data_IF_698928741762
#
_entry.id   IF_698928741762
#
_cell.length_a   1.000
_cell.length_b   1.000
_cell.length_c   1.000
_cell.angle_alpha   90.00
_cell.angle_beta   90.00
_cell.angle_gamma   90.00
#
_symmetry.space_group_name_H-M   'P 1'
#
loop_
_entity.id
_entity.type
_entity.pdbx_description
1 polymer ?
#
# COMPACT_ATOMS: atom_id res chain seq x y z
N UNK A 1 5.81 -41.60 -5.16
CA UNK A 1 6.95 -40.65 -4.37
C UNK A 1 6.29 -39.36 -3.84
N UNK A 2 6.63 -38.68 -3.02
CA UNK A 2 6.59 -37.75 -2.68
C UNK A 2 6.53 -36.54 -3.69
N UNK A 3 6.17 -35.46 -3.66
CA UNK A 3 5.74 -34.26 -4.69
C UNK A 3 4.90 -32.72 -4.35
N UNK A 4 5.70 -31.81 -4.20
CA UNK A 4 5.22 -30.58 -3.97
C UNK A 4 4.17 -30.13 -5.36
N UNK A 5 2.85 -29.69 -4.87
CA UNK A 5 1.93 -29.61 -5.54
C UNK A 5 1.63 -28.11 -5.71
N UNK A 6 1.78 -27.43 -6.32
CA UNK A 6 1.39 -25.44 -6.76
C UNK A 6 0.21 -24.96 -7.42
N UNK A 7 -0.22 -24.56 -6.94
CA UNK A 7 -1.95 -24.01 -7.62
C UNK A 7 -1.91 -22.24 -7.55
N UNK A 8 -2.26 -21.58 -7.96
CA UNK A 8 -1.12 -21.47 -10.02
C UNK A 8 0.26 -21.57 -9.23
N UNK A 9 1.41 -22.42 -10.67
CA UNK A 9 2.36 -22.03 -10.20
C UNK A 9 3.17 -20.68 -10.74
N UNK A 10 2.20 -19.99 -11.27
CA UNK A 10 2.86 -18.64 -11.88
C UNK A 10 1.56 -17.69 -12.05
N UNK A 11 1.38 -16.55 -11.10
CA UNK A 11 0.35 -15.82 -10.88
C UNK A 11 0.44 -14.75 -10.46
N UNK A 12 0.09 -13.62 -10.42
CA UNK A 12 0.12 -12.01 -9.88
C UNK A 12 0.47 -12.02 -8.48
N UNK A 13 1.02 -11.39 -8.44
CA UNK A 13 1.58 -10.66 -6.60
C UNK A 13 0.22 -10.66 -5.60
N UNK A 14 -0.44 -10.11 -6.24
CA UNK A 14 -1.60 -9.92 -5.12
C UNK A 14 -2.94 -11.14 -5.59
N UNK A 15 -2.24 -12.19 -6.21
CA UNK A 15 -3.21 -13.55 -6.50
C UNK A 15 -2.94 -14.95 -5.04
N UNK A 16 -3.34 -15.56 -3.88
CA UNK A 16 -2.86 -16.29 -3.64
C UNK A 16 -2.35 -18.04 -4.64
N UNK A 17 -1.32 -18.24 -3.56
CA UNK A 17 -1.06 -19.66 -4.20
C UNK A 17 -1.16 -20.87 -2.99
N UNK A 18 -2.15 -21.74 -3.32
CA UNK A 18 -2.15 -22.99 -2.64
C UNK A 18 -1.00 -23.98 -2.96
N UNK A 19 -0.64 -25.12 -1.79
CA UNK A 19 0.44 -25.19 -1.50
C UNK A 19 0.11 -27.34 -0.87
N UNK A 20 0.37 -28.04 -1.55
CA UNK A 20 0.38 -28.98 -1.39
C UNK A 20 1.64 -29.49 -0.96
N UNK A 21 2.27 -30.89 -0.31
CA UNK A 21 2.84 -31.90 -0.40
C UNK A 21 2.31 -33.34 -0.10
N UNK A 22 2.27 -33.94 -1.05
CA UNK A 22 1.51 -35.34 -1.63
C UNK A 22 2.53 -36.65 -0.94
N UNK A 23 1.95 -37.25 -1.18
CA UNK A 23 2.75 -38.61 -1.28
C UNK A 23 3.83 -39.24 0.19
N UNK A 24 3.25 -38.49 0.79
CA UNK A 24 4.26 -38.76 2.57
C UNK A 24 3.63 -39.95 2.92
N UNK A 25 4.48 -40.05 4.22
CA UNK A 25 4.04 -41.33 5.28
C UNK A 25 2.86 -40.34 5.91
N UNK A 26 1.96 -41.23 6.76
CA UNK A 26 0.92 -40.63 7.35
C UNK A 26 1.24 -40.46 8.51
N UNK A 27 1.16 -39.12 9.31
CA UNK A 27 2.25 -38.52 10.34
C UNK A 27 3.55 -38.62 10.26
N UNK A 28 4.29 -38.46 8.88
CA UNK A 28 5.03 -37.99 8.44
C UNK A 28 5.29 -36.60 9.01
N UNK A 29 6.70 -36.28 9.28
CA UNK A 29 6.88 -34.62 9.15
C UNK A 29 7.46 -34.24 8.00
N UNK A 30 6.82 -32.90 7.61
CA UNK A 30 8.05 -32.36 6.12
C UNK A 30 8.19 -30.49 7.00
N UNK A 31 9.27 -30.82 6.25
CA UNK A 31 9.55 -28.95 6.33
C UNK A 31 9.76 -28.32 4.97
N UNK A 32 8.32 -27.68 4.73
CA UNK A 32 8.17 -26.73 3.74
C UNK A 32 8.91 -25.07 4.37
N UNK A 33 9.51 -24.56 2.70
CA UNK A 33 10.84 -23.44 3.03
C UNK A 33 10.59 -22.96 1.37
N UNK A 34 10.00 -21.34 2.00
CA UNK A 34 9.99 -20.41 0.70
C UNK A 34 11.31 -19.57 0.67
N UNK A 35 11.80 -19.45 -0.12
CA UNK A 35 13.42 -18.84 -0.28
C UNK A 35 13.27 -17.72 -1.68
N UNK A 36 13.10 -16.09 -1.27
CA UNK A 36 14.02 -15.32 -2.33
C UNK A 36 15.22 -15.13 -2.71
N UNK A 37 15.97 -16.00 -1.92
CA UNK A 37 17.33 -15.92 -2.10
C UNK A 37 17.85 -14.36 -1.00
N UNK A 38 17.74 -13.35 -0.96
CA UNK A 38 18.02 -12.49 0.17
C UNK A 38 16.62 -12.93 0.88
N UNK A 39 16.01 -13.74 1.27
CA UNK A 39 14.98 -13.71 2.51
C UNK A 39 14.47 -15.74 2.34
N UNK A 40 14.20 -15.32 3.66
CA UNK A 40 13.56 -16.82 3.62
C UNK A 40 12.64 -16.89 4.66
N UNK A 41 11.72 -18.22 4.57
CA UNK A 41 11.04 -18.52 5.37
C UNK A 41 11.05 -20.03 5.83
N UNK A 42 10.45 -20.90 6.75
CA UNK A 42 9.97 -22.14 7.01
C UNK A 42 8.90 -22.46 7.98
N UNK A 43 8.23 -23.65 7.48
CA UNK A 43 7.17 -23.89 8.54
C UNK A 43 7.26 -25.38 8.45
N UNK A 44 6.85 -26.57 9.39
CA UNK A 44 7.36 -27.68 9.97
C UNK A 44 5.94 -28.44 9.86
N UNK A 45 5.12 -29.14 9.18
CA UNK A 45 4.00 -29.66 9.44
C UNK A 45 3.91 -31.53 9.42
N UNK A 46 3.19 -31.78 10.14
CA UNK A 46 2.92 -33.11 10.23
C UNK A 46 1.57 -33.90 8.79
N UNK A 47 1.76 -35.03 7.80
CA UNK A 47 1.00 -35.59 6.50
C UNK A 47 -0.04 -36.18 7.82
N UNK A 48 -1.37 -35.53 7.48
CA UNK A 48 -2.45 -36.20 7.41
C UNK A 48 -2.07 -37.88 7.07
N UNK A 49 -3.47 -38.38 7.82
CA UNK A 49 -3.60 -40.15 7.23
C UNK A 49 -3.80 -40.59 6.11
N UNK A 50 -3.80 -39.65 5.19
CA UNK A 50 -3.76 -39.69 3.52
C UNK A 50 -2.50 -39.58 3.29
N UNK A 51 -1.16 -38.98 4.14
CA UNK A 51 0.02 -38.60 3.45
C UNK A 51 0.17 -37.38 2.48
N UNK A 52 -0.51 -35.92 3.31
CA UNK A 52 -0.89 -34.98 2.62
C UNK A 52 -0.33 -33.95 3.48
N UNK A 53 0.59 -33.09 3.31
CA UNK A 53 0.56 -31.46 4.27
C UNK A 53 0.01 -30.35 3.07
N UNK A 54 -1.40 -29.82 3.50
CA UNK A 54 -1.69 -28.95 2.84
C UNK A 54 -2.02 -27.61 3.90
N UNK A 55 -1.15 -26.67 3.26
CA UNK A 55 -1.03 -25.64 3.43
C UNK A 55 -1.83 -24.51 4.11
N UNK A 56 -3.30 -24.54 3.38
CA UNK A 56 -4.75 -24.08 3.67
C UNK A 56 -5.56 -24.85 4.27
N UNK A 57 -4.95 -25.85 5.09
CA UNK A 57 -6.24 -26.71 5.81
C UNK A 57 -5.18 -27.11 7.25
N UNK A 58 -3.80 -27.05 7.62
CA UNK A 58 -3.03 -27.61 8.06
C UNK A 58 -1.95 -26.22 8.88
N UNK A 59 -2.35 -26.60 10.22
CA UNK A 59 -1.09 -25.47 10.91
C UNK A 59 0.15 -26.10 10.76
N UNK A 60 1.19 -25.20 10.84
CA UNK A 60 2.36 -25.32 11.43
C UNK A 60 2.82 -26.05 13.02
N UNK A 61 3.62 -26.76 13.05
CA UNK A 61 3.73 -27.03 14.23
C UNK A 61 4.80 -26.40 14.93
N UNK A 62 5.79 -25.86 13.96
CA UNK A 62 7.20 -24.92 14.43
C UNK A 62 7.50 -24.00 13.12
N UNK A 63 8.00 -23.12 12.92
CA UNK A 63 8.44 -22.17 12.13
C UNK A 63 8.61 -20.81 12.08
N UNK A 64 8.30 -20.20 11.21
CA UNK A 64 7.86 -18.70 11.02
C UNK A 64 7.05 -17.77 11.32
N UNK A 65 5.78 -19.19 11.49
CA UNK A 65 4.62 -18.49 11.20
C UNK A 65 3.72 -19.07 11.97
N UNK A 66 2.65 -19.23 12.53
CA UNK A 66 1.31 -20.44 13.37
C UNK A 66 0.32 -19.96 13.02
N UNK A 67 -0.81 -21.83 12.77
CA UNK A 67 -2.10 -21.58 12.65
C UNK A 67 -2.55 -21.57 11.30
N UNK A 68 -3.10 -21.82 11.20
CA UNK A 68 -3.88 -21.85 9.27
C UNK A 68 -3.27 -20.86 8.37
N UNK A 69 -2.86 -20.99 7.78
CA UNK A 69 -2.35 -19.48 6.82
C UNK A 69 -1.50 -19.91 5.47
N UNK A 70 -2.55 -19.84 4.38
CA UNK A 70 -1.97 -20.51 3.57
C UNK A 70 -0.91 -19.73 2.37
N UNK A 71 -0.78 -18.03 3.10
CA UNK A 71 0.17 -17.49 2.77
C UNK A 71 0.95 -16.94 3.33
N UNK A 72 1.22 -17.90 4.87
CA UNK A 72 1.97 -18.25 5.94
C UNK A 72 3.77 -17.78 5.54
N UNK A 73 4.13 -18.59 4.70
CA UNK A 73 5.68 -18.44 4.06
C UNK A 73 5.83 -17.44 3.54
N UNK A 74 4.72 -16.32 2.61
CA UNK A 74 4.70 -15.88 2.18
C UNK A 74 5.59 -13.92 2.84
N UNK A 75 4.39 -13.83 3.81
CA UNK A 75 4.55 -12.59 4.45
C UNK A 75 5.78 -13.08 5.70
N UNK A 76 5.51 -14.16 6.26
CA UNK A 76 6.50 -14.61 7.11
C UNK A 76 8.59 -15.07 6.83
N UNK A 77 8.42 -14.19 5.36
CA UNK A 77 9.99 -13.80 4.62
C UNK A 77 11.25 -13.25 5.42
N UNK A 78 11.94 -13.55 5.98
CA UNK A 78 12.77 -13.31 7.14
C UNK A 78 13.86 -12.82 6.32
N UNK A 79 14.98 -11.39 6.26
CA UNK A 79 16.32 -11.20 5.65
C UNK A 79 16.98 -12.38 5.59
N UNK A 80 17.99 -12.98 4.91
CA UNK A 80 18.95 -13.79 5.00
C UNK A 80 20.20 -12.88 4.96
N UNK A 81 20.45 -11.74 5.03
CA UNK A 81 21.82 -11.11 3.99
C UNK A 81 22.41 -11.16 2.72
N UNK A 82 21.67 -12.67 1.99
CA UNK A 82 21.51 -12.67 0.48
C UNK A 82 21.19 -11.74 -0.45
N UNK A 83 21.53 -12.29 -1.91
CA UNK A 83 21.27 -11.77 -3.20
C UNK A 83 19.42 -12.02 -3.60
N UNK A 84 18.89 -11.36 -3.56
CA UNK A 84 17.71 -11.21 -4.77
C UNK A 84 17.74 -12.31 -5.44
N UNK A 85 16.61 -13.43 -5.88
CA UNK A 85 16.89 -14.20 -6.61
C UNK A 85 15.27 -15.13 -6.87
N UNK A 86 15.14 -16.16 -7.57
CA UNK A 86 13.79 -16.33 -7.83
C UNK A 86 13.22 -16.98 -6.62
N UNK A 87 11.94 -16.99 -6.54
CA UNK A 87 11.10 -17.61 -5.43
C UNK A 87 10.86 -18.74 -5.46
N UNK A 88 11.63 -19.75 -4.40
CA UNK A 88 11.60 -21.20 -4.70
C UNK A 88 11.10 -21.93 -3.73
N UNK A 89 10.01 -22.67 -3.30
CA UNK A 89 9.71 -23.48 -2.59
C UNK A 89 10.51 -24.80 -2.77
N UNK A 90 10.72 -25.48 -0.96
CA UNK A 90 11.48 -26.75 -1.24
C UNK A 90 11.17 -27.30 -0.19
N UNK A 91 10.95 -28.52 -0.38
CA UNK A 91 10.59 -29.71 0.77
C UNK A 91 11.66 -30.77 1.00
N UNK A 92 12.42 -31.06 2.23
CA UNK A 92 13.58 -31.72 2.40
C UNK A 92 13.40 -33.00 1.97
N UNK A 93 14.25 -33.69 1.35
CA UNK A 93 13.52 -34.80 0.61
C UNK A 93 12.68 -34.97 -0.33
N UNK A 94 12.25 -34.31 -0.53
CA UNK A 94 10.80 -34.09 -1.95
C UNK A 94 11.77 -33.43 -2.82
N UNK A 95 12.25 -31.89 -2.89
CA UNK A 95 12.46 -31.30 -4.22
C UNK A 95 11.95 -30.17 -4.29
N UNK A 96 12.45 -29.25 -5.03
CA UNK A 96 12.02 -27.68 -5.10
C UNK A 96 10.96 -27.41 -6.38
N UNK A 97 10.42 -26.50 -6.59
CA UNK A 97 9.54 -25.99 -6.74
C UNK A 97 9.62 -24.49 -7.35
N UNK A 98 9.87 -24.00 -8.20
CA UNK A 98 10.10 -22.16 -8.88
C UNK A 98 8.79 -21.72 -8.95
N UNK A 99 8.68 -20.63 -8.11
CA UNK A 99 6.99 -19.70 -8.11
C UNK A 99 7.60 -18.61 -9.18
N UNK A 100 6.46 -18.43 -9.85
CA UNK A 100 6.70 -16.80 -10.70
C UNK A 100 5.63 -15.95 -9.98
N UNK A 101 6.20 -14.92 -9.85
CA UNK A 101 5.53 -13.71 -8.82
C UNK A 101 5.41 -12.48 -9.47
N UNK A 102 4.32 -12.53 -10.68
CA UNK A 102 3.96 -11.35 -11.77
C UNK A 102 3.65 -9.64 -11.06
N UNK A 103 4.79 -9.05 -11.51
CA UNK A 103 4.92 -7.64 -10.70
C UNK A 103 3.88 -7.25 -11.99
N UNK A 104 4.17 -7.22 -13.12
CA UNK A 104 3.15 -7.01 -14.28
C UNK A 104 2.57 -8.11 -14.89
N UNK A 105 1.10 -8.29 -14.71
CA UNK A 105 0.16 -9.50 -14.97
C UNK A 105 0.54 -10.08 -16.45
N UNK A 106 -0.15 -11.21 -17.10
CA UNK A 106 -0.14 -11.17 -18.48
C UNK A 106 -1.36 -10.80 -19.03
N UNK A 107 -1.47 -10.11 -20.02
CA UNK A 107 -2.35 -9.29 -20.33
C UNK A 107 -2.41 -7.96 -20.15
N UNK A 108 -1.73 -7.66 -19.97
CA UNK A 108 -1.48 -6.27 -19.03
C UNK A 108 -0.70 -5.26 -20.08
N UNK A 109 -0.90 -4.25 -20.90
CA UNK A 109 -0.34 -3.31 -21.10
C UNK A 109 0.43 -2.44 -20.87
N UNK A 110 1.60 -1.65 -20.98
CA UNK A 110 2.26 -1.14 -20.27
C UNK A 110 2.99 0.39 -21.20
N UNK A 111 2.57 1.76 -20.66
CA UNK A 111 3.08 2.63 -21.77
C UNK A 111 3.25 3.74 -20.42
N UNK A 112 4.73 4.30 -20.78
CA UNK A 112 5.52 5.39 -20.22
C UNK A 112 4.77 6.65 -20.85
N UNK A 113 4.32 7.41 -20.24
CA UNK A 113 3.43 8.90 -20.10
C UNK A 113 4.62 10.10 -19.89
N UNK A 114 4.89 11.08 -20.72
CA UNK A 114 5.93 11.97 -20.78
C UNK A 114 5.74 13.32 -21.28
N UNK A 115 4.23 13.20 -21.43
CA UNK A 115 3.70 14.46 -22.32
C UNK A 115 3.16 15.67 -21.43
N UNK A 116 2.93 16.41 -22.15
CA UNK A 116 1.88 17.64 -21.40
C UNK A 116 2.27 17.76 -19.94
N UNK A 117 3.50 17.55 -19.61
CA UNK A 117 4.19 17.47 -18.17
C UNK A 117 4.19 16.77 -17.51
N UNK A 118 3.09 15.68 -18.03
CA UNK A 118 3.06 14.25 -16.69
C UNK A 118 4.30 13.53 -16.71
N UNK A 119 4.42 13.07 -15.98
CA UNK A 119 5.47 11.98 -15.83
C UNK A 119 4.46 11.13 -15.14
N UNK A 120 4.69 9.31 -15.51
CA UNK A 120 3.88 8.37 -15.33
C UNK A 120 3.63 7.24 -16.16
N UNK A 121 3.10 6.17 -15.53
CA UNK A 121 3.04 4.86 -16.63
C UNK A 121 1.28 4.45 -16.40
N UNK A 122 0.73 4.02 -17.71
CA UNK A 122 -0.42 4.12 -17.87
C UNK A 122 -0.76 2.32 -18.03
N UNK A 123 -1.09 1.75 -17.61
CA UNK A 123 -1.29 0.39 -17.44
C UNK A 123 -2.76 0.10 -18.08
N UNK A 124 -3.21 -0.96 -19.04
CA UNK A 124 -4.51 -1.58 -19.52
C UNK A 124 -4.23 -2.60 -19.95
N UNK A 125 -5.53 -2.95 -19.10
CA UNK A 125 -5.54 -4.60 -20.01
C UNK A 125 -5.61 -4.30 -21.27
N UNK A 126 -5.33 -5.60 -22.29
CA UNK A 126 -5.72 -5.87 -23.10
C UNK A 126 -6.92 -5.22 -23.97
N UNK A 127 -6.91 -4.62 -24.88
CA UNK A 127 -8.35 -3.71 -25.90
C UNK A 127 -9.19 -5.28 -26.17
N UNK A 128 -9.73 -5.08 -25.42
CA UNK A 128 -11.65 -6.31 -25.89
C UNK A 128 -12.43 -5.55 -26.77
N UNK A 129 -12.51 -3.58 -26.44
CA UNK A 129 -13.16 -3.12 -26.93
C UNK A 129 -14.58 -2.64 -25.93
N UNK A 130 -14.02 -2.36 -24.45
CA UNK A 130 -14.74 -1.91 -23.37
C UNK A 130 -14.51 -0.46 -23.47
N UNK A 131 -15.31 0.24 -22.77
CA UNK A 131 -14.58 1.20 -22.23
C UNK A 131 -14.82 1.03 -20.34
N UNK A 132 -13.19 0.86 -19.85
CA UNK A 132 -13.14 0.13 -18.74
C UNK A 132 -13.15 1.59 -17.86
N UNK A 133 -13.35 1.25 -16.75
CA UNK A 133 -12.93 3.10 -15.44
C UNK A 133 -11.53 3.10 -15.15
N UNK A 134 -11.46 4.36 -15.21
CA UNK A 134 -9.83 4.99 -15.12
C UNK A 134 -9.84 4.96 -13.51
N UNK A 135 -8.07 4.22 -12.81
CA UNK A 135 -8.00 4.71 -11.61
C UNK A 135 -6.18 5.82 -11.73
N UNK A 136 -6.44 6.73 -10.96
CA UNK A 136 -4.99 7.31 -11.00
C UNK A 136 -4.56 6.49 -9.64
N UNK A 137 -3.12 6.19 -9.53
CA UNK A 137 -2.52 5.89 -8.46
C UNK A 137 -1.46 6.53 -7.81
N UNK A 138 -1.49 7.02 -6.59
CA UNK A 138 -0.33 8.23 -6.43
C UNK A 138 0.41 7.10 -4.72
N UNK A 139 1.56 7.82 -5.26
CA UNK A 139 2.74 7.37 -4.17
C UNK A 139 2.42 7.92 -3.11
N UNK A 140 3.55 7.85 -1.81
CA UNK A 140 3.38 8.54 -0.81
C UNK A 140 4.85 9.17 -0.38
N UNK A 141 5.26 8.93 0.83
CA UNK A 141 6.03 10.22 0.89
C UNK A 141 7.50 10.07 0.76
N UNK A 142 7.70 8.41 -0.15
CA UNK A 142 9.20 8.30 -0.98
C UNK A 142 9.23 8.62 -2.18
N UNK A 143 7.90 9.64 -2.89
CA UNK A 143 7.60 9.83 -4.17
C UNK A 143 7.86 8.85 -5.46
N UNK A 144 8.15 9.10 -6.55
CA UNK A 144 8.28 8.15 -7.73
C UNK A 144 6.87 7.90 -8.07
N UNK A 145 6.65 6.54 -8.62
CA UNK A 145 5.70 5.95 -9.04
C UNK A 145 5.41 4.44 -8.77
N UNK A 146 4.26 4.21 -8.45
CA UNK A 146 3.96 2.92 -7.72
C UNK A 146 3.53 2.04 -9.59
N UNK A 147 4.20 1.57 -9.70
CA UNK A 147 3.83 0.58 -11.12
C UNK A 147 3.34 -0.97 -10.79
N UNK A 148 3.73 -1.50 -9.84
CA UNK A 148 2.89 -2.77 -9.46
C UNK A 148 1.77 -2.80 -8.92
N UNK A 149 1.77 -1.59 -8.07
CA UNK A 149 -0.07 -0.89 -7.73
C UNK A 149 -0.73 -1.03 -8.79
N UNK A 150 -0.29 -0.41 -9.57
CA UNK A 150 -1.65 0.19 -11.55
C UNK A 150 -1.17 -1.16 -11.93
N UNK A 151 0.04 -2.00 -12.38
CA UNK A 151 -0.42 -3.03 -12.97
C UNK A 151 -1.05 -4.16 -12.32
N UNK A 152 -1.58 -4.41 -10.79
CA UNK A 152 -1.93 -5.55 -10.65
C UNK A 152 -3.65 -4.49 -10.56
N UNK A 153 -4.11 -3.71 -10.48
CA UNK A 153 -5.10 -3.47 -10.33
C UNK A 153 -5.61 -2.89 -11.73
N UNK A 154 -4.63 -2.99 -13.00
CA UNK A 154 -5.17 -2.85 -14.09
C UNK A 154 -6.14 -4.73 -14.56
N UNK A 155 -4.89 -5.38 -13.94
CA UNK A 155 -5.54 -6.78 -14.91
C UNK A 155 -6.85 -7.11 -13.24
N UNK A 156 -7.14 -6.14 -12.79
CA UNK A 156 -8.62 -6.26 -11.53
C UNK A 156 -9.62 -5.57 -12.65
N UNK A 157 -9.29 -4.98 -13.83
CA UNK A 157 -10.54 -4.23 -14.96
C UNK A 157 -10.36 -2.53 -14.79
N UNK A 158 -9.20 -2.38 -14.84
CA UNK A 158 -9.15 -1.04 -14.79
C UNK A 158 -7.98 -0.60 -15.38
N UNK A 159 -8.31 1.19 -16.32
CA UNK A 159 -6.95 1.73 -16.94
C UNK A 159 -6.53 2.69 -15.67
N UNK A 160 -5.02 1.84 -15.97
CA UNK A 160 -4.50 2.98 -14.30
C UNK A 160 -3.21 3.59 -14.57
N UNK A 161 -3.43 4.76 -14.03
CA UNK A 161 -2.18 5.94 -14.59
C UNK A 161 -1.28 5.89 -12.60
N UNK A 162 -0.14 5.48 -12.94
CA UNK A 162 0.95 5.40 -11.70
C UNK A 162 1.33 6.48 -11.92
N UNK A 163 0.96 7.69 -11.28
CA UNK A 163 1.30 9.26 -11.34
C UNK A 163 2.37 9.72 -10.42
N UNK A 164 3.62 10.05 -11.06
CA UNK A 164 4.77 11.17 -10.33
C UNK A 164 4.31 12.38 -10.36
N UNK A 165 4.39 12.65 -9.14
CA UNK A 165 4.40 14.27 -8.69
C UNK A 165 5.22 15.24 -7.66
N UNK A 166 6.45 14.14 -7.55
CA UNK A 166 7.80 14.01 -6.87
C UNK A 166 8.93 13.36 -7.32
N UNK A 167 9.76 13.80 -6.86
CA UNK A 167 11.36 13.26 -6.56
C UNK A 167 11.88 12.54 -7.79
N UNK A 168 11.21 12.78 -9.36
CA UNK A 168 11.93 11.98 -10.18
C UNK A 168 11.95 13.25 -11.49
N UNK A 169 12.75 13.07 -12.23
CA UNK A 169 13.45 13.86 -13.47
C UNK A 169 12.01 14.81 -14.23
N UNK A 170 12.27 15.57 -14.12
CA UNK A 170 10.58 17.03 -14.40
C UNK A 170 9.89 17.03 -13.58
N UNK A 171 10.02 16.61 -12.20
CA UNK A 171 8.96 16.84 -11.36
C UNK A 171 9.85 17.46 -10.37
N UNK A 172 8.71 18.46 -9.35
CA UNK A 172 9.97 18.79 -8.06
C UNK A 172 10.44 17.97 -7.30
N UNK A 173 11.44 18.36 -6.86
CA UNK A 173 12.59 17.36 -5.77
C UNK A 173 11.82 17.18 -4.72
N UNK A 174 11.57 17.46 -4.47
CA UNK A 174 10.42 17.60 -2.43
C UNK A 174 9.26 17.46 -2.88
N UNK A 175 8.41 16.95 -1.73
CA UNK A 175 7.07 17.12 -1.43
C UNK A 175 6.66 18.74 -0.89
N UNK A 176 6.74 19.64 -1.46
CA UNK A 176 6.67 21.17 -1.19
C UNK A 176 6.53 21.80 -1.97
N UNK A 177 5.23 22.51 -1.89
CA UNK A 177 4.30 23.52 -2.82
C UNK A 177 3.73 22.80 -4.16
N UNK A 178 3.64 21.62 -4.20
CA UNK A 178 2.88 21.12 -5.18
C UNK A 178 1.67 21.42 -5.70
N UNK A 179 1.49 21.71 -6.93
CA UNK A 179 0.02 22.32 -7.40
C UNK A 179 -0.59 21.83 -7.75
N UNK A 180 -2.29 21.26 -7.08
CA UNK A 180 -3.09 20.57 -7.04
C UNK A 180 -3.77 20.76 -8.81
N UNK A 181 -3.42 21.48 -9.34
CA UNK A 181 -3.84 21.83 -10.94
C UNK A 181 -2.59 20.83 -11.62
N UNK A 182 -2.05 20.04 -11.57
CA UNK A 182 -1.14 19.45 -11.60
C UNK A 182 -1.97 17.65 -11.86
N UNK A 183 -2.71 17.77 -11.03
CA UNK A 183 -3.49 15.98 -10.77
C UNK A 183 -4.65 16.20 -11.56
N UNK A 184 -5.54 17.69 -12.06
CA UNK A 184 -6.39 18.10 -12.80
C UNK A 184 -5.86 17.95 -14.36
N UNK A 185 -4.61 17.80 -14.70
CA UNK A 185 -4.11 17.62 -15.93
C UNK A 185 -4.26 16.01 -16.16
N UNK A 186 -3.79 15.57 -15.00
CA UNK A 186 -3.51 13.60 -15.36
C UNK A 186 -5.36 13.01 -15.42
N UNK A 187 -6.32 13.83 -14.38
CA UNK A 187 -7.70 13.17 -14.37
C UNK A 187 -8.43 13.98 -16.14
N UNK A 188 -8.33 14.80 -16.93
CA UNK A 188 -7.97 15.34 -18.35
C UNK A 188 -7.30 13.88 -19.09
N UNK A 189 -6.25 13.87 -18.53
CA UNK A 189 -5.69 13.04 -19.63
C UNK A 189 -6.19 11.52 -19.71
N UNK A 190 -6.60 11.53 -18.04
CA UNK A 190 -6.95 9.47 -18.39
C UNK A 190 -8.44 9.02 -18.55
N UNK A 191 -9.23 10.64 -18.36
CA UNK A 191 -11.10 10.54 -19.04
C UNK A 191 -10.91 10.67 -20.56
N UNK A 192 -9.66 10.89 -21.11
CA UNK A 192 -9.86 10.40 -22.69
C UNK A 192 -9.50 8.90 -22.82
N UNK A 193 -9.21 8.23 -22.06
CA UNK A 193 -8.67 7.09 -22.20
C UNK A 193 -10.06 6.01 -21.29
N UNK A 194 -10.03 6.26 -20.49
CA UNK A 194 -11.21 5.21 -19.31
C UNK A 194 -12.37 6.13 -19.46
N UNK A 195 -13.35 5.34 -18.63
CA UNK A 195 -14.79 5.81 -18.21
C UNK A 195 -14.27 6.79 -16.74
N UNK A 196 -15.41 6.17 -16.02
CA UNK A 196 -15.28 6.88 -14.42
C UNK A 196 -13.84 7.10 -14.23
N UNK A 197 -13.97 7.98 -13.39
CA UNK A 197 -12.26 7.95 -12.78
C UNK A 197 -12.19 8.25 -11.27
N UNK A 198 -11.05 6.69 -10.78
CA UNK A 198 -11.13 6.83 -9.57
C UNK A 198 -9.91 7.04 -8.97
N UNK A 199 -9.03 7.94 -7.98
CA UNK A 199 -8.10 7.87 -7.06
C UNK A 199 -7.93 6.94 -5.97
N UNK A 200 -6.60 6.21 -5.55
CA UNK A 200 -6.09 5.76 -4.88
C UNK A 200 -4.80 6.12 -3.97
N UNK A 201 -4.57 6.19 -3.04
CA UNK A 201 -3.26 6.20 -2.75
C UNK A 201 -2.89 6.17 -1.49
N UNK A 202 -1.85 5.47 -1.17
CA UNK A 202 -1.02 5.22 0.43
C UNK A 202 -0.83 6.35 1.30
N UNK A 203 -0.50 6.61 2.44
CA UNK A 203 -0.24 7.49 3.28
C UNK A 203 0.31 8.89 3.02
N UNK A 204 1.09 9.90 2.47
CA UNK A 204 0.93 11.52 1.83
C UNK A 204 0.15 10.68 0.34
N UNK A 205 -0.06 9.69 -0.36
CA UNK A 205 -0.82 9.72 -1.45
C UNK A 205 -2.59 9.06 -0.68
N UNK A 206 -3.02 8.60 0.59
CA UNK A 206 -3.51 8.76 0.61
C UNK A 206 -4.66 10.00 1.19
N UNK A 207 -3.92 10.64 1.90
CA UNK A 207 -4.03 12.51 2.16
C UNK A 207 -4.16 13.55 0.56
N UNK A 208 -3.58 13.26 -0.33
CA UNK A 208 -3.39 13.46 -1.27
C UNK A 208 -5.00 13.09 -2.34
N UNK A 209 -5.20 11.87 -2.37
CA UNK A 209 -6.41 11.08 -3.05
C UNK A 209 -7.72 12.04 -2.47
N UNK A 210 -7.88 12.49 -1.10
CA UNK A 210 -8.97 12.72 -0.51
C UNK A 210 -8.83 14.13 -0.88
N UNK A 211 -7.81 15.01 -0.85
CA UNK A 211 -7.69 16.20 -1.60
C UNK A 211 -8.14 16.56 -2.96
N UNK A 212 -7.51 15.26 -3.63
CA UNK A 212 -7.92 15.47 -5.91
C UNK A 212 -9.28 15.18 -5.45
N UNK A 213 -10.18 14.15 -4.79
CA UNK A 213 -11.47 13.77 -5.44
C UNK A 213 -12.08 15.15 -4.70
N UNK A 214 -11.68 15.94 -3.35
CA UNK A 214 -12.09 16.73 -2.98
C UNK A 214 -12.46 18.42 -3.75
N UNK A 215 -10.89 18.71 -4.86
CA UNK A 215 -11.00 19.09 -5.70
C UNK A 215 -11.36 19.39 -7.19
N UNK A 216 -11.51 18.42 -7.24
CA UNK A 216 -12.42 17.83 -8.73
C UNK A 216 -12.90 16.71 -9.05
N UNK A 217 -14.35 17.51 -9.66
CA UNK A 217 -15.94 16.96 -9.02
C UNK A 217 -16.02 15.33 -10.24
N UNK A 218 -14.83 15.33 -11.23
CA UNK A 218 -14.86 13.80 -11.98
C UNK A 218 -13.85 13.35 -11.43
N UNK A 219 -14.16 12.77 -10.16
CA UNK A 219 -13.36 11.85 -9.20
C UNK A 219 -14.46 11.08 -9.07
N UNK A 220 -15.17 9.90 -9.42
CA UNK A 220 -16.08 9.51 -8.46
C UNK A 220 -15.81 8.33 -7.25
N UNK A 221 -14.83 8.16 -7.27
CA UNK A 221 -13.97 6.97 -6.18
C UNK A 221 -12.83 7.15 -5.71
N UNK A 222 -13.10 7.74 -4.00
CA UNK A 222 -11.88 7.80 -3.67
C UNK A 222 -11.06 6.95 -2.60
N UNK A 223 -10.27 6.29 -3.04
CA UNK A 223 -9.60 5.39 -1.80
C UNK A 223 -8.32 5.95 -0.97
N UNK A 224 -8.61 6.21 0.36
CA UNK A 224 -7.25 6.59 1.05
C UNK A 224 -6.74 5.47 1.87
N UNK A 225 -5.74 4.84 1.80
CA UNK A 225 -4.85 3.48 2.86
C UNK A 225 -3.84 4.52 3.62
N UNK A 226 -4.35 4.28 4.84
CA UNK A 226 -3.30 4.68 6.14
C UNK A 226 -3.23 6.32 5.74
N UNK A 227 -4.29 6.80 5.40
CA UNK A 227 -4.16 8.35 4.48
C UNK A 227 -4.39 9.09 5.83
N UNK A 228 -4.87 10.77 5.67
CA UNK A 228 -5.23 12.01 6.80
C UNK A 228 -6.00 12.55 5.75
N UNK A 229 -7.39 12.46 6.69
CA UNK A 229 -8.43 13.69 6.30
C UNK A 229 -7.81 14.95 6.67
N UNK A 230 -6.75 15.37 6.71
CA UNK A 230 -6.12 16.54 7.17
C UNK A 230 -4.71 16.92 6.20
N UNK A 231 -4.71 18.16 5.76
CA UNK A 231 -3.77 18.62 5.01
C UNK A 231 -2.39 18.45 6.22
N UNK A 232 -1.29 17.79 6.20
CA UNK A 232 0.02 17.93 6.65
C UNK A 232 1.17 18.46 6.01
N UNK A 233 2.30 19.24 6.53
CA UNK A 233 3.29 19.89 6.21
C UNK A 233 4.08 19.21 5.25
N UNK A 234 4.86 20.44 4.17
CA UNK A 234 5.61 19.58 3.44
C UNK A 234 6.76 18.77 3.66
N UNK A 235 7.09 17.87 2.94
CA UNK A 235 9.11 17.24 3.29
C UNK A 235 9.82 17.98 2.44
N UNK A 236 10.49 18.93 3.26
CA UNK A 236 11.34 19.84 2.29
C UNK A 236 12.88 19.06 2.39
N UNK A 237 13.38 20.06 1.65
CA UNK A 237 14.95 19.54 1.29
C UNK A 237 15.72 18.95 2.89
N UNK A 238 16.88 18.30 3.11
CA UNK A 238 17.24 18.18 4.16
C UNK A 238 18.20 16.96 4.00
N UNK A 239 19.76 16.77 4.53
CA UNK A 239 20.38 16.09 4.62
C UNK A 239 19.67 14.54 5.74
N UNK A 240 19.16 14.97 6.47
CA UNK A 240 18.84 14.01 7.57
C UNK A 240 16.93 14.27 7.61
N UNK A 241 16.17 13.38 8.64
CA UNK A 241 15.03 13.72 9.43
C UNK A 241 14.35 14.91 9.62
N UNK A 242 15.38 15.61 10.89
CA UNK A 242 15.80 16.77 11.73
C UNK A 242 15.43 17.59 10.53
N UNK A 243 16.34 18.06 9.77
CA UNK A 243 15.83 18.85 8.89
C UNK A 243 15.18 18.89 8.00
N UNK A 244 14.58 17.81 7.60
CA UNK A 244 13.55 17.43 6.51
C UNK A 244 12.16 18.42 7.82
N UNK A 245 11.80 17.58 8.72
CA UNK A 245 10.83 18.11 9.50
C UNK A 245 10.76 19.45 9.63
N UNK A 246 12.38 19.73 10.35
CA UNK A 246 11.60 21.58 10.57
C UNK A 246 11.60 22.70 9.35
N UNK A 247 11.90 21.85 8.15
CA UNK A 247 11.32 22.63 6.81
C UNK A 247 10.25 23.01 6.73
N UNK A 248 9.64 24.29 7.20
CA UNK A 248 8.09 24.60 7.53
C UNK A 248 7.72 25.07 5.89
N UNK A 249 6.91 24.93 5.35
CA UNK A 249 6.02 24.69 3.91
C UNK A 249 4.86 23.72 4.13
N UNK A 250 3.92 24.27 2.92
CA UNK A 250 2.61 23.48 2.66
C UNK A 250 3.41 22.02 1.48
N UNK A 251 2.54 21.01 1.83
CA UNK A 251 2.55 19.96 0.97
C UNK A 251 2.45 20.54 -0.64
N UNK A 252 0.96 21.40 -0.35
CA UNK A 252 0.26 21.06 -1.50
C UNK A 252 0.03 23.01 -1.54
N UNK A 253 -0.39 22.95 -3.10
CA UNK A 253 -0.78 24.88 -3.22
C UNK A 253 -1.99 24.53 -4.08
N UNK A 254 -3.35 25.36 -4.09
CA UNK A 254 -4.25 25.75 -5.44
C UNK A 254 -4.26 27.23 -5.53
N UNK A 255 -4.27 27.68 -6.71
CA UNK A 255 -4.11 28.79 -7.30
C UNK A 255 -2.77 29.64 -7.00
N UNK A 256 -1.82 28.47 -7.30
CA UNK A 256 -0.85 29.41 -6.65
C UNK A 256 -0.66 29.50 -4.85
N UNK A 257 -1.40 29.39 -4.62
CA UNK A 257 -1.52 29.70 -2.70
C UNK A 257 -1.63 28.28 -2.01
N UNK A 258 -0.88 28.51 -0.96
CA UNK A 258 -0.28 27.59 -0.31
C UNK A 258 -1.47 27.09 0.68
N UNK A 259 -2.12 25.86 0.89
CA UNK A 259 -2.82 25.56 1.71
C UNK A 259 -2.35 25.29 3.41
N UNK A 260 -3.26 25.90 3.72
CA UNK A 260 -3.14 25.33 5.46
C UNK A 260 -2.74 23.69 5.63
N UNK A 261 -1.77 23.97 6.61
CA UNK A 261 -1.12 22.40 7.26
C UNK A 261 -0.78 22.42 8.50
N UNK A 262 -1.07 20.96 8.87
CA UNK A 262 -0.63 20.62 10.56
C UNK A 262 0.65 20.25 10.08
N UNK A 263 1.45 20.75 11.18
CA UNK A 263 2.68 21.20 11.24
C UNK A 263 2.95 19.89 11.63
N UNK A 264 4.70 19.65 11.76
CA UNK A 264 5.26 18.92 12.64
C UNK A 264 5.48 19.20 13.95
N UNK A 265 5.57 18.40 14.50
CA UNK A 265 5.94 18.45 15.83
C UNK A 265 7.12 17.98 16.05
N UNK A 266 8.82 18.42 16.59
CA UNK A 266 9.57 18.09 17.13
C UNK A 266 10.00 17.87 18.43
N UNK A 267 9.26 17.45 19.14
CA UNK A 267 8.85 16.56 20.70
C UNK A 267 10.28 15.98 21.23
N UNK A 268 10.79 15.77 22.51
CA UNK A 268 11.77 15.38 23.29
C UNK A 268 12.07 13.82 22.57
N UNK A 269 11.20 13.14 22.67
CA UNK A 269 11.23 11.79 22.48
C UNK A 269 11.85 11.42 21.13
N UNK A 270 10.92 12.12 20.38
CA UNK A 270 11.26 11.85 18.76
C UNK A 270 12.70 12.33 18.46
N UNK A 271 13.02 13.33 19.31
CA UNK A 271 14.67 13.81 18.80
C UNK A 271 15.74 13.04 19.38
N UNK A 272 15.33 12.63 20.98
CA UNK A 272 15.95 11.56 21.59
C UNK A 272 16.19 10.23 20.71
N UNK A 273 15.18 9.58 20.18
CA UNK A 273 15.08 8.53 19.04
C UNK A 273 15.88 8.73 17.88
N UNK A 274 16.06 9.95 17.34
CA UNK A 274 16.99 10.38 15.94
C UNK A 274 18.35 10.68 16.54
N UNK A 275 18.79 10.78 18.00
CA UNK A 275 20.16 11.80 18.42
C UNK A 275 20.94 9.65 18.98
N UNK A 276 19.77 8.74 19.22
CA UNK A 276 20.23 7.45 19.86
C UNK A 276 20.19 6.28 18.57
N UNK A 277 20.20 6.99 17.33
CA UNK A 277 20.12 5.64 16.01
C UNK A 277 18.79 4.63 16.76
N UNK A 278 17.78 4.79 17.99
CA UNK A 278 16.68 3.95 17.18
C UNK A 278 15.36 3.92 17.04
N UNK A 279 14.63 2.62 16.36
CA UNK A 279 13.66 3.01 15.38
C UNK A 279 12.82 3.73 16.11
N UNK A 280 12.78 5.05 14.58
CA UNK A 280 12.10 6.21 14.62
C UNK A 280 10.26 6.28 14.25
N UNK A 281 9.24 5.76 15.26
CA UNK A 281 8.08 5.95 14.96
C UNK A 281 8.04 7.44 14.65
N UNK A 282 7.42 7.54 13.37
CA UNK A 282 7.14 9.09 12.99
C UNK A 282 6.10 9.79 13.43
N UNK A 283 4.91 8.75 13.82
CA UNK A 283 4.12 9.51 14.89
C UNK A 283 3.74 10.14 15.82
N UNK A 284 5.40 10.20 16.42
CA UNK A 284 5.23 10.99 17.51
C UNK A 284 5.89 12.80 16.75
N UNK A 285 5.84 12.68 15.29
CA UNK A 285 6.14 14.46 14.75
C UNK A 285 4.62 14.76 14.56
N UNK A 286 3.41 14.22 15.14
CA UNK A 286 2.19 14.27 14.38
C UNK A 286 1.41 14.66 16.07
N UNK A 287 0.96 15.79 16.38
CA UNK A 287 -0.01 16.08 17.70
C UNK A 287 -1.08 16.15 16.84
N UNK A 288 -1.91 15.60 17.53
CA UNK A 288 -3.91 15.92 17.60
C UNK A 288 -4.54 16.08 19.11
N UNK A 289 -3.57 16.20 20.25
CA UNK A 289 -4.17 16.32 21.43
C UNK A 289 -4.95 18.19 21.55
N UNK A 290 -4.19 18.45 20.90
CA UNK A 290 -4.72 20.00 21.38
C UNK A 290 -6.34 20.50 20.13
N UNK A 291 -6.47 19.53 19.64
CA UNK A 291 -7.10 19.39 18.51
C UNK A 291 -6.61 19.45 16.78
N UNK A 292 -7.73 19.26 15.69
CA UNK A 292 -7.13 19.95 14.67
C UNK A 292 -7.45 20.72 14.39
N UNK A 293 -6.62 22.09 13.80
CA UNK A 293 -7.17 23.07 13.21
C UNK A 293 -8.14 22.96 11.92
N UNK A 294 -9.58 23.52 12.10
CA UNK A 294 -10.69 23.48 10.66
C UNK A 294 -9.95 23.67 9.38
N UNK A 295 -9.36 25.01 9.24
CA UNK A 295 -8.46 24.86 8.28
C UNK A 295 -7.71 24.21 7.49
N UNK A 296 -7.15 23.08 8.13
CA UNK A 296 -6.03 22.12 7.85
C UNK A 296 -6.91 21.00 7.27
N UNK A 297 -8.36 21.08 7.54
CA UNK A 297 -9.48 19.60 7.05
C UNK A 297 -9.56 19.68 5.52
N UNK A 298 -9.22 18.38 5.12
CA UNK A 298 -9.70 18.14 3.60
C UNK A 298 -11.23 18.39 3.51
N UNK A 299 -11.67 19.54 2.42
CA UNK A 299 -13.28 19.42 2.29
C UNK A 299 -13.53 17.79 1.72
N UNK A 300 -13.70 16.99 2.58
CA UNK A 300 -14.43 15.96 1.93
C UNK A 300 -15.32 15.49 1.38
N UNK A 301 -16.35 16.57 2.39
CA UNK A 301 -17.70 16.63 1.42
C UNK A 301 -17.62 16.88 0.18
N UNK A 302 -17.00 17.47 -0.20
CA UNK A 302 -16.90 18.13 -1.30
C UNK A 302 -16.66 17.22 -3.18
N UNK A 303 -15.98 15.58 -2.17
CA UNK A 303 -15.61 15.05 -3.25
C UNK A 303 -17.52 14.65 -3.94
N UNK A 304 -17.63 14.39 -5.07
CA UNK A 304 -18.04 13.88 -5.96
C UNK A 304 -19.12 12.49 -6.41
N UNK A 305 -18.37 11.55 -5.13
CA UNK A 305 -18.31 10.32 -5.31
C UNK A 305 -18.43 9.53 -4.36
N UNK A 306 -17.67 8.16 -3.86
CA UNK A 306 -18.04 7.47 -2.79
C UNK A 306 -16.29 7.71 -2.19
N UNK A 307 -16.34 7.32 -0.73
CA UNK A 307 -14.83 7.42 -0.23
C UNK A 307 -14.85 6.06 0.92
N UNK A 308 -13.82 5.78 0.27
CA UNK A 308 -12.80 4.46 1.77
C UNK A 308 -11.98 5.20 2.40
N UNK A 309 -11.70 4.75 3.20
CA UNK A 309 -11.24 5.10 4.49
C UNK A 309 -10.26 4.08 4.95
N UNK A 310 -8.97 3.60 4.89
CA UNK A 310 -8.59 2.54 5.44
C UNK A 310 -7.45 2.96 6.49
N UNK A 311 -7.75 2.28 7.65
CA UNK A 311 -6.43 3.08 8.72
C UNK A 311 -5.61 1.86 9.41
N UNK A 312 -4.91 1.41 10.26
CA UNK A 312 -3.96 0.86 11.12
C UNK A 312 -3.95 1.64 12.50
N UNK A 313 -4.40 0.90 13.32
CA UNK A 313 -4.25 1.03 14.72
C UNK A 313 -2.69 1.18 15.45
N UNK A 314 -2.27 0.15 15.36
CA UNK A 314 -0.59 0.36 15.30
C UNK A 314 0.50 1.21 14.42
N UNK A 315 -0.14 1.91 13.64
CA UNK A 315 0.61 2.87 12.72
C UNK A 315 1.51 3.65 13.47
N UNK A 316 2.94 3.75 13.14
CA UNK A 316 4.06 4.49 13.75
C UNK A 316 4.65 5.48 12.48
N UNK A 317 3.75 5.18 11.60
CA UNK A 317 4.36 6.46 9.96
C UNK A 317 3.76 7.68 10.88
N UNK A 318 2.86 7.59 10.80
CA UNK A 318 1.03 8.47 11.59
C UNK A 318 0.24 8.29 12.29
N UNK A 319 -0.44 9.05 12.84
CA UNK A 319 -1.88 8.73 13.44
C UNK A 319 -3.11 8.23 12.55
N UNK A 320 -3.22 7.44 11.82
CA UNK A 320 -4.20 7.25 10.87
C UNK A 320 -5.32 7.04 10.75
N UNK A 321 -5.74 6.65 11.70
CA UNK A 321 -7.14 6.11 12.59
C UNK A 321 -7.88 7.41 12.57
N UNK A 322 -6.84 8.49 13.55
CA UNK A 322 -7.21 9.57 14.49
C UNK A 322 -7.34 10.51 12.89
N UNK A 323 -6.70 10.72 12.25
CA UNK A 323 -6.79 11.37 10.70
C UNK A 323 -7.53 11.37 10.15
N UNK A 324 -7.94 10.18 9.96
CA UNK A 324 -9.32 9.65 9.24
C UNK A 324 -10.67 9.80 9.40
N UNK A 325 -10.68 9.82 10.96
CA UNK A 325 -12.01 10.24 11.90
C UNK A 325 -12.22 11.60 11.24
N UNK A 326 -11.35 12.41 11.03
CA UNK A 326 -11.86 14.21 10.90
C UNK A 326 -12.43 13.46 9.24
N UNK A 327 -12.33 13.15 8.49
CA UNK A 327 -12.57 12.89 7.34
C UNK A 327 -14.11 12.38 7.41
N UNK A 328 -14.32 11.02 8.07
CA UNK A 328 -15.15 11.02 8.60
C UNK A 328 -16.51 11.84 9.15
N UNK A 329 -16.22 12.29 10.02
CA UNK A 329 -16.99 13.45 10.69
C UNK A 329 -17.42 14.70 10.02
N UNK A 330 -16.82 14.90 8.92
CA UNK A 330 -16.99 16.01 8.25
C UNK A 330 -18.01 15.21 7.25
N UNK A 331 -17.94 14.09 6.71
CA UNK A 331 -18.96 13.44 5.77
C UNK A 331 -20.03 13.42 5.87
N UNK A 332 -20.27 12.53 7.41
CA UNK A 332 -21.54 12.92 8.23
C UNK A 332 -21.79 13.90 8.34
N UNK A 333 -21.47 14.95 9.15
CA UNK A 333 -21.39 16.96 9.72
C UNK A 333 -22.35 17.22 8.37
N UNK A 334 -21.83 17.00 7.24
CA UNK A 334 -22.73 17.56 5.25
C UNK A 334 -23.27 16.39 5.01
N UNK A 335 -23.77 15.67 6.00
CA UNK A 335 -24.82 14.63 5.07
C UNK A 335 -24.44 14.30 3.78
N UNK A 336 -23.26 14.00 3.57
CA UNK A 336 -22.60 13.53 2.15
C UNK A 336 -23.17 12.22 1.59
N UNK A 337 -23.86 12.63 0.44
CA UNK A 337 -24.60 11.90 -0.48
C UNK A 337 -24.17 10.44 -0.63
N UNK A 338 -23.24 10.37 -1.53
CA UNK A 338 -22.53 9.00 -1.65
C UNK A 338 -22.19 7.89 -0.54
N UNK A 339 -22.17 6.67 -0.46
CA UNK A 339 -21.14 6.02 0.20
C UNK A 339 -19.88 6.70 0.63
N UNK A 340 -19.63 6.22 1.77
CA UNK A 340 -18.97 6.31 2.82
C UNK A 340 -18.30 4.87 4.07
N UNK A 341 -17.01 4.93 4.34
CA UNK A 341 -16.81 3.76 5.05
C UNK A 341 -15.39 4.15 5.53
N UNK A 342 -15.25 3.72 6.94
CA UNK A 342 -13.68 3.71 7.77
C UNK A 342 -13.55 2.26 8.13
N UNK A 343 -12.35 1.95 7.71
CA UNK A 343 -12.43 0.11 8.12
C UNK A 343 -10.69 0.82 8.37
N UNK A 344 -10.51 -0.19 10.10
CA UNK A 344 -9.44 0.30 11.18
C UNK A 344 -8.91 -1.14 11.17
N UNK A 345 -8.07 -1.65 11.00
CA UNK A 345 -7.16 -2.65 11.43
C UNK A 345 -6.82 -2.52 12.90
N UNK A 346 -6.86 -3.06 14.30
CA UNK A 346 -6.44 -2.25 15.26
C UNK A 346 -4.80 -2.71 15.57
N UNK A 347 -4.43 -3.74 15.11
CA UNK A 347 -3.07 -4.39 14.99
C UNK A 347 -2.24 -4.60 14.20
N UNK A 348 -2.21 -3.57 12.85
CA UNK A 348 -2.11 -3.26 11.69
C UNK A 348 -0.81 -2.24 12.00
N UNK A 349 0.20 -2.35 11.17
CA UNK A 349 1.31 -1.33 11.19
C UNK A 349 1.05 -0.34 9.99
N UNK A 350 1.85 0.32 9.98
CA UNK A 350 1.70 1.55 8.73
C UNK A 350 1.73 1.37 6.89
N UNK A 351 2.56 0.31 6.90
CA UNK A 351 3.00 -0.79 5.78
C UNK A 351 1.69 -1.69 5.36
N UNK A 352 0.28 -1.31 5.20
CA UNK A 352 -0.89 -1.86 4.81
C UNK A 352 -1.55 -1.58 3.29
N UNK A 353 -0.53 -0.93 2.71
CA UNK A 353 -0.84 -0.03 1.54
C UNK A 353 -0.41 -0.57 0.31
N UNK A 354 -1.02 -0.87 -0.46
CA UNK A 354 -0.24 -1.49 -2.21
C UNK A 354 -0.82 -3.33 -1.80
N UNK A 355 -0.20 -3.73 -2.81
CA UNK A 355 -0.66 -5.52 -3.03
C UNK A 355 -0.30 -5.90 -2.21
N UNK A 356 -0.95 -7.37 -1.33
CA UNK A 356 -0.65 -8.16 -0.74
C UNK A 356 0.48 -9.20 -0.68
N UNK A 357 0.67 -9.80 -0.11
CA UNK A 357 1.95 -11.42 0.18
C UNK A 357 3.59 -10.88 -0.15
N UNK A 358 3.66 -9.30 0.31
CA UNK A 358 4.98 -8.83 0.37
C UNK A 358 5.35 -9.42 2.05
N UNK A 359 6.65 -9.29 2.28
CA UNK A 359 6.99 -9.71 3.35
C UNK A 359 6.29 -8.69 4.44
N UNK A 360 6.14 -8.84 5.40
CA UNK A 360 5.18 -8.16 6.02
C UNK A 360 6.25 -8.29 8.17
N UNK A 361 7.37 -8.70 8.07
CA UNK A 361 8.48 -9.06 9.14
C UNK A 361 9.32 -8.01 9.22
N UNK A 362 8.98 -7.22 8.60
CA UNK A 362 10.01 -5.93 8.19
C UNK A 362 9.06 -4.63 8.37
N UNK A 363 9.18 -4.48 10.06
CA UNK A 363 8.27 -3.63 11.04
C UNK A 363 9.13 -2.34 11.00
N UNK A 364 9.93 -2.52 10.52
CA UNK A 364 11.30 -1.35 10.17
C UNK A 364 11.70 -0.89 8.47
N UNK A 365 11.67 0.49 7.83
CA UNK A 365 12.40 0.45 6.52
C UNK A 365 13.30 1.72 6.83
N UNK A 366 13.70 2.02 5.78
CA UNK A 366 14.99 2.84 5.95
C UNK A 366 14.51 4.52 5.54
N UNK A 367 14.38 5.35 6.11
CA UNK A 367 14.34 6.76 6.07
C UNK A 367 15.64 7.71 5.76
N UNK A 368 15.46 8.93 5.81
CA UNK A 368 16.81 10.16 5.83
C UNK A 368 17.89 10.33 6.82
N UNK A 369 18.60 9.34 6.52
CA UNK A 369 19.41 8.82 8.11
C UNK A 369 18.59 8.41 9.39
N UNK A 370 17.79 7.71 9.20
CA UNK A 370 17.40 6.89 10.20
C UNK A 370 16.61 5.79 9.98
N UNK A 371 16.00 5.00 10.72
CA UNK A 371 15.34 3.73 10.71
C UNK A 371 14.24 3.95 10.76
N UNK A 372 12.83 4.00 10.36
CA UNK A 372 11.34 4.38 10.73
C UNK A 372 11.29 2.83 11.21
N UNK A 373 10.14 3.22 12.40
CA UNK A 373 9.31 1.86 12.72
C UNK A 373 7.67 2.22 11.76
N UNK A 374 7.43 1.16 11.72
CA UNK A 374 6.30 0.83 10.93
C UNK A 374 4.76 0.16 11.99
N UNK A 375 5.35 0.16 12.79
CA UNK A 375 4.69 -0.58 14.46
C UNK A 375 3.78 -1.63 13.78
N UNK A 376 3.07 -2.11 14.49
CA UNK A 376 1.83 -3.49 14.24
C UNK A 376 2.54 -4.70 14.18
N UNK A 377 1.88 -5.99 14.32
CA UNK A 377 2.25 -6.86 14.24
C UNK A 377 2.23 -8.01 13.22
N UNK A 378 3.30 -8.45 12.92
CA UNK A 378 3.25 -8.74 10.85
C UNK A 378 2.52 -9.52 10.37
N UNK A 379 2.39 -10.59 11.22
CA UNK A 379 0.64 -11.55 10.68
C UNK A 379 -0.69 -10.52 10.94
N UNK A 380 -0.90 -9.55 11.62
CA UNK A 380 -2.45 -8.93 11.37
C UNK A 380 -1.87 -7.85 10.55
N UNK A 381 -0.41 -7.03 10.56
CA UNK A 381 -0.27 -5.95 9.41
C UNK A 381 -0.25 -6.89 8.00
N UNK A 382 0.13 -8.33 7.61
CA UNK A 382 -0.14 -9.20 6.26
C UNK A 382 -1.10 -9.23 6.00
N UNK A 383 -2.32 -9.97 7.22
CA UNK A 383 -3.61 -9.93 6.44
C UNK A 383 -4.49 -8.73 6.46
N UNK A 384 -4.02 -7.48 7.30
CA UNK A 384 -4.49 -6.16 6.70
C UNK A 384 -4.54 -5.47 5.24
N UNK A 385 -3.11 -5.58 4.94
CA UNK A 385 -2.56 -5.40 3.80
C UNK A 385 -3.36 -6.24 2.30
N UNK A 386 -3.51 -7.80 2.89
CA UNK A 386 -4.39 -8.88 2.09
C UNK A 386 -5.92 -7.87 2.27
N UNK A 387 -6.54 -7.51 3.48
CA UNK A 387 -8.22 -6.98 3.35
C UNK A 387 -8.16 -5.68 2.49
N UNK A 388 -7.30 -5.31 2.55
CA UNK A 388 -7.16 -3.47 2.17
C UNK A 388 -7.21 -3.54 0.69
N UNK A 389 -6.48 -4.32 0.45
CA UNK A 389 -6.39 -4.52 -0.96
C UNK A 389 -7.09 -5.15 -1.64
N UNK A 390 -8.58 -6.13 -1.34
CA UNK A 390 -9.23 -6.46 -1.52
C UNK A 390 -10.25 -5.77 -1.69
N UNK A 391 -10.57 -4.45 -0.53
CA UNK A 391 -11.43 -3.85 -0.12
C UNK A 391 -11.19 -2.91 -1.10
N UNK A 392 -9.98 -2.21 -1.69
CA UNK A 392 -9.88 -1.12 -2.68
C UNK A 392 -10.67 -1.77 -4.14
N UNK A 393 -10.41 -3.14 -4.48
CA UNK A 393 -10.45 -3.74 -5.77
C UNK A 393 -12.08 -3.76 -6.12
N UNK A 394 -12.30 -3.78 -4.93
CA UNK A 394 -14.31 -4.29 -4.53
C UNK A 394 -14.71 -2.91 -4.67
N UNK A 395 -14.34 -1.80 -3.78
CA UNK A 395 -15.11 -0.19 -3.78
C UNK A 395 -14.70 0.18 -4.91
N UNK A 396 -13.64 0.00 -5.58
CA UNK A 396 -13.67 1.14 -6.81
C UNK A 396 -14.68 0.22 -8.02
N UNK A 397 -14.85 -0.78 -8.25
CA UNK A 397 -15.39 -1.86 -8.96
C UNK A 397 -17.13 -1.51 -8.62
N UNK A 398 -17.44 -1.22 -7.29
CA UNK A 398 -18.33 -0.98 -6.90
C UNK A 398 -18.76 0.60 -7.71
N UNK A 399 -18.38 1.65 -7.36
CA UNK A 399 -18.11 2.64 -7.58
C UNK A 399 -17.97 3.31 -8.83
N UNK A 400 -17.27 2.72 -9.80
CA UNK A 400 -16.99 3.68 -10.78
C UNK A 400 -17.78 2.53 -12.05
N UNK A 401 -18.58 1.16 -11.40
CA UNK A 401 -19.47 0.62 -12.53
C UNK A 401 -19.19 -0.48 -13.36
N UNK A 402 -17.72 -1.53 -12.73
CA UNK A 402 -17.33 -2.37 -13.39
C UNK A 402 -17.81 -3.55 -13.18
#
# INVERSE_FOLDING_TARGET
MAEILVNPQTAPLDQPVDVLVVGLKAGQTATVQLSTGDRASHAVFEADDRGVVDLTRHAPLDGSYRGVDPMGLFWSLERTGGKAGPTVLSVEGVGDRVLERLAVPEGVERLEVRENGLVGTLFAPEDDGGVLPGVIVLSGSEGGIHETDAALLAAHGFVTFALGYFGMKGLPENLVDIPLEYFGKAIDYLSERAGEIGVVGGSRGGELALLVGATYPQVSAVVSVVGSGVVTQGIGPGANLLQKLSYEAASWTLKGEPLPYLPYEIGGELRARIVNDEPVPLRLAFSTEDGVPEDTEIPVERIAGGVLLISSGQDDGWPSADLSEVAMRRLKDHEHPFPYEHVVYPEAGHLIAGPPHRPATDVTYPGPGVTFSGGGVPRATAHAQANAWKRTVEFLREQLGS
#
